data_IF_873116379784
#
_entry.id   IF_873116379784
#
_cell.length_a   1.000
_cell.length_b   1.000
_cell.length_c   1.000
_cell.angle_alpha   90.00
_cell.angle_beta   90.00
_cell.angle_gamma   90.00
#
_symmetry.space_group_name_H-M   'P 1'
#
loop_
_entity.id
_entity.type
_entity.pdbx_description
1 polymer ?
#
# COMPACT_ATOMS: atom_id res chain seq x y z
N UNK A 1 23.93 -26.30 18.24
CA UNK A 1 24.19 -25.28 17.64
C UNK A 1 22.87 -24.45 16.99
N UNK A 2 22.13 -23.25 17.13
CA UNK A 2 21.10 -23.05 16.86
C UNK A 2 21.05 -22.60 15.26
N UNK A 3 20.10 -23.63 14.50
CA UNK A 3 18.99 -23.09 13.19
C UNK A 3 18.42 -22.10 13.11
N UNK A 4 18.57 -20.85 13.58
CA UNK A 4 17.77 -19.82 13.92
C UNK A 4 16.87 -19.96 12.30
N UNK A 5 15.20 -20.00 13.25
CA UNK A 5 14.53 -19.86 11.86
C UNK A 5 14.60 -18.78 10.80
N UNK A 6 14.92 -19.28 9.97
CA UNK A 6 14.68 -18.27 8.62
C UNK A 6 12.94 -17.29 8.81
N UNK A 7 13.01 -17.09 8.96
CA UNK A 7 11.28 -16.41 9.12
C UNK A 7 11.21 -15.88 7.46
N UNK A 8 10.30 -17.11 6.98
CA UNK A 8 9.97 -16.89 5.78
C UNK A 8 9.35 -14.88 5.69
N UNK A 9 10.01 -14.98 3.86
CA UNK A 9 9.79 -13.61 4.06
C UNK A 9 8.41 -13.19 3.10
N UNK A 10 7.61 -13.34 4.63
CA UNK A 10 6.16 -12.89 3.69
C UNK A 10 6.40 -11.68 3.91
N UNK A 11 5.88 -11.36 2.07
CA UNK A 11 5.89 -9.91 1.48
C UNK A 11 4.27 -9.27 2.22
N UNK A 12 4.53 -8.36 2.65
CA UNK A 12 3.60 -7.37 3.66
C UNK A 12 3.33 -6.40 2.51
N UNK A 13 1.74 -6.29 2.57
CA UNK A 13 1.51 -5.01 2.27
C UNK A 13 1.12 -3.18 3.37
N UNK A 14 1.98 -2.67 2.97
CA UNK A 14 1.50 -1.24 3.92
C UNK A 14 0.94 -0.45 3.14
N UNK A 15 -0.79 -0.13 4.01
CA UNK A 15 -1.48 0.78 3.31
C UNK A 15 -1.11 2.15 4.57
N UNK A 16 -0.61 3.09 4.05
CA UNK A 16 -0.64 4.41 4.98
C UNK A 16 -1.69 5.12 4.69
N UNK A 17 -2.56 5.72 5.74
CA UNK A 17 -3.89 6.78 5.53
C UNK A 17 -3.29 8.06 5.73
N UNK A 18 -2.91 8.56 4.62
CA UNK A 18 -2.74 10.17 4.92
C UNK A 18 -3.21 11.22 4.91
N UNK A 19 -2.74 12.61 5.31
CA UNK A 19 -3.71 13.66 5.32
C UNK A 19 -3.04 14.58 5.93
N UNK A 20 -4.06 15.74 5.94
CA UNK A 20 -3.55 16.87 7.22
C UNK A 20 -4.65 16.39 9.00
N UNK A 21 -4.07 17.27 10.00
CA UNK A 21 -4.31 16.94 10.99
C UNK A 21 -6.09 17.38 10.53
N UNK A 22 -6.82 16.74 11.35
CA UNK A 22 -8.89 17.28 11.26
C UNK A 22 -9.00 16.44 10.12
N UNK A 23 -8.24 15.64 9.09
CA UNK A 23 -8.54 15.62 7.84
C UNK A 23 -10.01 14.50 7.53
N UNK A 24 -9.59 13.49 9.03
CA UNK A 24 -11.12 12.07 9.07
C UNK A 24 -10.45 11.16 9.57
N UNK A 25 -8.76 10.71 9.18
CA UNK A 25 -7.91 9.71 9.06
C UNK A 25 -8.30 8.72 10.28
N UNK A 26 -8.25 9.11 11.57
CA UNK A 26 -8.43 8.63 12.44
C UNK A 26 -9.46 7.84 12.43
N UNK A 27 -10.87 8.70 12.27
CA UNK A 27 -12.31 8.05 12.31
C UNK A 27 -12.13 6.78 10.96
N UNK A 28 -11.88 6.99 10.05
CA UNK A 28 -11.76 6.30 8.70
C UNK A 28 -11.08 4.76 8.96
N UNK A 29 -9.98 5.42 9.74
CA UNK A 29 -9.15 3.97 10.13
C UNK A 29 -9.94 3.13 11.09
N UNK A 30 -10.23 3.63 11.76
CA UNK A 30 -11.36 3.15 13.00
C UNK A 30 -12.31 2.26 12.68
N UNK A 31 -13.61 2.93 11.36
CA UNK A 31 -14.36 3.09 10.77
C UNK A 31 -13.95 1.34 10.61
N UNK A 32 -13.06 1.09 9.69
CA UNK A 32 -12.23 0.02 8.52
C UNK A 32 -11.95 -1.20 9.48
N UNK A 33 -10.96 -1.19 11.16
CA UNK A 33 -10.88 -1.56 11.99
C UNK A 33 -11.93 -2.13 12.39
N UNK A 34 -13.12 -1.78 13.13
CA UNK A 34 -14.49 -2.36 13.48
C UNK A 34 -15.30 -3.64 11.94
N UNK A 35 -14.81 -2.50 11.04
CA UNK A 35 -15.18 -3.90 9.89
C UNK A 35 -14.55 -4.83 9.24
N UNK A 36 -13.06 -4.70 9.64
CA UNK A 36 -13.11 -6.15 8.85
C UNK A 36 -11.63 -6.65 10.73
N UNK A 37 -12.41 -6.16 11.93
CA UNK A 37 -11.93 -6.99 13.05
C UNK A 37 -11.45 -8.20 13.39
N UNK A 38 -12.86 -9.02 12.44
CA UNK A 38 -12.64 -10.49 11.66
C UNK A 38 -11.36 -10.93 11.19
N UNK A 39 -10.72 -10.37 10.56
CA UNK A 39 -10.11 -10.39 9.82
C UNK A 39 -8.29 -10.64 10.49
N UNK A 40 -8.12 -11.80 11.08
CA UNK A 40 -6.63 -11.79 11.15
C UNK A 40 -5.06 -11.47 10.96
N UNK A 41 -5.40 -11.53 9.86
CA UNK A 41 -4.11 -11.30 8.84
C UNK A 41 -4.15 -9.58 8.61
N UNK A 42 -5.17 -8.49 8.57
CA UNK A 42 -4.61 -7.35 9.04
C UNK A 42 -4.65 -7.12 10.39
N UNK A 43 -3.68 -6.08 10.31
CA UNK A 43 -2.99 -5.32 11.55
C UNK A 43 -3.21 -3.74 11.17
N UNK A 44 -3.89 -3.45 12.64
CA UNK A 44 -4.11 -1.53 12.32
C UNK A 44 -3.40 -1.15 13.29
N UNK A 45 -2.48 -0.12 12.71
CA UNK A 45 -1.60 0.80 13.63
C UNK A 45 -2.11 2.40 14.00
N UNK A 46 -2.91 2.62 14.27
CA UNK A 46 -2.92 4.24 14.56
C UNK A 46 -1.65 4.99 15.55
N UNK A 47 -2.06 6.29 15.30
CA UNK A 47 -1.10 7.43 15.52
C UNK A 47 -0.63 7.06 17.41
N UNK A 48 0.38 6.99 17.54
CA UNK A 48 0.56 6.41 19.22
C UNK A 48 0.53 8.03 20.13
N UNK A 49 -0.51 8.22 19.57
CA UNK A 49 -0.66 9.81 20.61
C UNK A 49 -0.61 9.43 22.03
N UNK A 50 -1.20 8.53 22.46
CA UNK A 50 -1.46 8.14 24.15
C UNK A 50 0.28 8.05 24.63
N UNK A 51 1.29 7.71 24.02
CA UNK A 51 2.50 7.54 23.92
C UNK A 51 3.57 8.70 24.32
N UNK A 52 3.00 9.54 23.80
CA UNK A 52 3.23 10.89 23.83
C UNK A 52 2.71 11.73 24.92
N UNK A 53 1.61 11.21 25.26
CA UNK A 53 0.95 12.16 26.39
C UNK A 53 1.45 11.13 28.09
N UNK A 54 2.13 10.26 27.49
CA UNK A 54 2.92 9.72 28.81
C UNK A 54 4.20 9.94 29.18
N UNK A 55 4.66 10.87 28.25
CA UNK A 55 6.05 11.55 28.73
C UNK A 55 6.08 13.08 29.13
N UNK A 56 6.28 13.12 30.37
CA UNK A 56 5.78 14.81 31.06
C UNK A 56 6.53 14.71 31.70
N UNK A 57 7.04 16.28 31.82
CA UNK A 57 8.20 16.85 32.74
C UNK A 57 8.05 17.13 34.10
N UNK A 58 8.54 17.52 34.82
CA UNK A 58 8.13 17.40 36.34
C UNK A 58 6.80 18.45 37.07
N UNK A 59 6.42 18.80 36.08
CA UNK A 59 5.43 19.96 36.65
C UNK A 59 3.95 19.39 35.69
N UNK A 60 4.37 18.24 35.30
CA UNK A 60 3.15 17.16 35.01
C UNK A 60 2.38 17.26 33.12
N UNK A 61 3.49 18.64 32.84
CA UNK A 61 2.93 18.77 31.13
C UNK A 61 3.35 17.94 30.33
N UNK A 62 2.99 17.39 29.44
CA UNK A 62 3.11 16.62 28.20
C UNK A 62 3.96 16.92 26.86
N UNK A 63 4.83 16.80 26.50
CA UNK A 63 5.84 16.79 25.51
C UNK A 63 5.16 17.17 24.46
N UNK A 64 3.50 16.43 24.13
CA UNK A 64 2.48 17.28 23.30
C UNK A 64 2.32 19.13 23.92
N UNK A 65 1.89 18.61 25.18
CA UNK A 65 1.70 20.14 25.52
C UNK A 65 2.81 21.12 25.20
N UNK A 66 4.01 21.03 25.38
CA UNK A 66 5.62 21.42 25.49
C UNK A 66 5.73 22.09 24.04
N UNK A 67 5.45 20.66 23.59
CA UNK A 67 5.24 21.20 21.65
C UNK A 67 5.00 22.62 21.54
N UNK A 68 3.65 22.25 21.38
CA UNK A 68 2.42 23.40 21.20
C UNK A 68 2.80 25.32 21.65
N UNK A 69 3.39 24.68 23.20
CA UNK A 69 3.82 26.04 24.12
C UNK A 69 5.18 26.45 23.67
N UNK A 70 6.37 25.80 23.02
CA UNK A 70 7.71 26.71 22.51
C UNK A 70 7.87 25.43 21.49
N UNK A 71 7.52 25.50 20.40
CA UNK A 71 8.21 25.06 19.51
C UNK A 71 9.56 25.19 18.54
N UNK A 72 9.78 26.57 19.19
CA UNK A 72 11.74 26.43 19.36
C UNK A 72 12.59 25.72 20.14
N UNK A 73 12.10 24.98 20.97
CA UNK A 73 13.03 24.57 22.22
C UNK A 73 12.32 22.93 21.70
N UNK A 74 11.15 22.55 21.58
CA UNK A 74 10.71 21.29 21.79
C UNK A 74 10.42 20.22 19.99
N UNK A 75 10.23 20.73 19.16
CA UNK A 75 10.23 20.85 17.86
C UNK A 75 11.53 19.44 17.53
N UNK A 76 12.40 20.01 17.88
CA UNK A 76 13.28 18.42 17.41
C UNK A 76 13.15 17.16 18.57
N UNK A 77 12.47 17.75 20.05
CA UNK A 77 12.56 16.53 20.94
C UNK A 77 11.32 15.48 20.14
N UNK A 78 9.88 16.51 20.12
CA UNK A 78 8.88 15.78 19.86
C UNK A 78 8.88 14.98 18.61
N UNK A 79 9.76 15.96 17.47
CA UNK A 79 9.81 15.15 15.88
C UNK A 79 10.66 13.81 16.12
N UNK A 80 11.39 13.43 16.79
CA UNK A 80 11.72 12.29 17.33
C UNK A 80 10.92 11.41 17.96
N UNK A 81 10.35 11.53 18.54
CA UNK A 81 9.74 11.31 19.41
C UNK A 81 8.49 10.57 18.37
N UNK A 82 7.56 11.18 18.15
CA UNK A 82 6.66 10.95 16.82
C UNK A 82 7.60 9.86 15.64
N UNK A 83 8.18 10.10 15.27
CA UNK A 83 9.24 9.22 14.30
C UNK A 83 9.37 8.11 15.18
N UNK A 84 10.28 7.62 16.24
CA UNK A 84 10.57 6.73 16.70
C UNK A 84 9.56 5.44 17.22
N UNK A 85 8.10 6.29 17.71
CA UNK A 85 7.07 5.88 17.98
C UNK A 85 6.62 4.68 17.36
N UNK A 86 6.45 5.60 15.92
CA UNK A 86 6.04 5.16 14.84
C UNK A 86 6.39 3.98 14.11
N UNK A 87 7.46 4.46 14.02
CA UNK A 87 8.63 2.99 13.78
C UNK A 87 8.32 2.20 14.28
N UNK A 88 8.54 2.14 15.48
CA UNK A 88 8.80 0.98 16.56
C UNK A 88 7.68 0.33 16.44
N UNK A 89 5.78 0.72 16.72
CA UNK A 89 5.25 -0.51 15.60
C UNK A 89 5.42 -0.75 14.84
N UNK A 90 5.74 -0.04 14.08
CA UNK A 90 5.60 -1.07 12.40
C UNK A 90 6.81 -1.71 12.44
N UNK A 91 7.61 -1.97 13.11
CA UNK A 91 8.99 -2.35 12.89
C UNK A 91 8.20 -4.43 13.76
N UNK A 92 7.35 -3.77 15.20
CA UNK A 92 6.97 -4.88 15.58
C UNK A 92 5.78 -5.49 14.96
N UNK A 93 4.69 -4.63 13.81
CA UNK A 93 4.23 -5.74 13.20
C UNK A 93 4.52 -5.99 12.20
N UNK A 94 5.44 -5.72 11.41
CA UNK A 94 6.40 -6.48 10.44
C UNK A 94 6.74 -7.68 11.07
N UNK A 95 7.33 -8.05 11.91
CA UNK A 95 7.54 -9.27 12.75
C UNK A 95 6.67 -9.90 12.80
N UNK A 96 5.44 -9.76 13.14
CA UNK A 96 4.20 -10.96 13.65
C UNK A 96 3.71 -11.57 12.23
N UNK A 97 3.67 -13.00 12.30
CA UNK A 97 3.17 -13.91 11.23
C UNK A 97 1.76 -13.81 11.67
N UNK A 98 1.33 -14.11 9.97
CA UNK A 98 0.19 -14.18 9.76
C UNK A 98 -0.33 -12.79 9.54
N UNK A 99 0.18 -11.70 9.74
CA UNK A 99 -0.33 -10.32 9.49
C UNK A 99 0.01 -10.45 7.37
N UNK A 100 -0.49 -10.18 6.59
CA UNK A 100 -0.37 -9.63 5.13
C UNK A 100 -0.70 -8.43 5.04
N UNK A 101 -1.42 -7.84 5.63
CA UNK A 101 -2.03 -6.53 5.35
C UNK A 101 -1.67 -5.30 6.46
N UNK A 102 -1.13 -4.14 6.51
CA UNK A 102 -0.94 -3.00 7.59
C UNK A 102 -1.17 -1.88 7.40
N UNK A 103 -2.28 -1.56 7.18
CA UNK A 103 -2.88 -0.34 7.70
C UNK A 103 -2.93 0.51 9.30
N UNK A 104 -2.00 1.72 8.61
CA UNK A 104 -1.33 2.94 9.38
C UNK A 104 -1.98 3.79 9.44
N UNK A 105 -2.70 4.63 10.33
CA UNK A 105 -2.56 5.84 10.17
C UNK A 105 -1.11 6.61 10.11
N UNK A 106 -1.13 7.48 9.11
CA UNK A 106 0.02 8.07 8.57
C UNK A 106 1.43 7.09 8.60
N UNK A 107 2.20 7.15 8.01
CA UNK A 107 3.21 7.30 7.83
C UNK A 107 4.98 7.85 8.03
N UNK A 108 5.88 7.02 8.53
CA UNK A 108 7.36 7.65 9.04
C UNK A 108 7.22 8.74 7.38
N UNK A 109 6.64 8.64 6.17
CA UNK A 109 7.01 9.56 5.06
C UNK A 109 6.45 10.65 5.18
N UNK A 110 5.23 10.72 6.27
CA UNK A 110 4.47 12.19 6.41
C UNK A 110 5.09 12.72 7.36
N UNK A 111 5.54 11.93 8.79
CA UNK A 111 6.72 12.43 9.96
C UNK A 111 7.96 13.55 8.71
N UNK A 112 8.28 12.85 8.09
CA UNK A 112 9.70 13.27 7.16
C UNK A 112 9.14 14.49 6.23
N UNK A 113 8.13 14.46 5.31
CA UNK A 113 7.88 15.19 4.17
C UNK A 113 7.42 16.81 4.29
N UNK A 114 6.12 15.83 5.61
CA UNK A 114 5.54 17.41 6.00
C UNK A 114 6.02 17.47 6.98
N UNK A 115 6.01 17.02 7.91
CA UNK A 115 6.47 17.61 9.58
C UNK A 115 8.25 17.97 9.70
N UNK A 116 8.79 17.16 9.58
CA UNK A 116 10.42 17.75 9.87
C UNK A 116 10.67 18.28 8.41
N UNK A 117 10.45 18.45 7.46
CA UNK A 117 10.37 19.51 6.59
C UNK A 117 10.16 20.81 6.63
N UNK A 118 8.63 21.25 6.98
CA UNK A 118 7.90 22.08 7.57
C UNK A 118 8.81 22.53 8.37
N UNK A 119 8.68 21.95 9.73
CA UNK A 119 9.36 22.87 10.91
C UNK A 119 11.14 23.05 10.80
N UNK A 120 11.92 22.46 9.81
CA UNK A 120 12.80 23.05 9.02
C UNK A 120 13.36 24.07 8.15
N UNK A 121 12.29 24.31 7.31
CA UNK A 121 11.83 25.79 6.45
C UNK A 121 11.71 26.75 7.34
N UNK A 122 10.51 26.06 8.54
CA UNK A 122 10.38 27.40 9.33
C UNK A 122 11.41 27.94 10.32
N UNK A 123 12.81 27.42 10.59
CA UNK A 123 13.88 27.94 11.06
C UNK A 123 13.05 26.72 12.44
N UNK A 124 12.25 26.24 12.54
CA UNK A 124 11.96 25.41 14.29
C UNK A 124 13.17 24.16 14.30
N UNK A 125 13.75 23.79 13.38
CA UNK A 125 15.09 22.76 13.29
C UNK A 125 15.82 23.33 12.90
N UNK A 126 17.00 23.01 13.58
CA UNK A 126 18.15 23.95 12.99
C UNK A 126 18.75 23.12 12.15
N UNK A 127 19.99 23.00 11.20
CA UNK A 127 20.51 22.10 10.54
C UNK A 127 21.32 20.98 10.85
N UNK A 128 21.62 20.48 12.01
CA UNK A 128 22.16 20.26 12.59
C UNK A 128 20.83 18.96 13.06
N UNK A 129 20.10 19.64 14.07
CA UNK A 129 18.51 18.78 14.13
C UNK A 129 18.00 18.22 13.02
N UNK A 130 17.99 18.84 11.93
CA UNK A 130 17.49 18.00 10.79
C UNK A 130 18.35 17.49 9.95
N UNK A 131 19.77 17.24 9.88
CA UNK A 131 20.49 16.01 9.58
C UNK A 131 20.88 15.20 10.47
N UNK A 132 21.03 14.82 11.87
CA UNK A 132 20.06 14.20 12.87
C UNK A 132 18.88 13.52 12.45
N UNK A 133 17.92 13.57 12.44
CA UNK A 133 16.64 13.53 11.96
C UNK A 133 17.32 12.72 10.64
N UNK A 134 17.49 12.83 9.13
CA UNK A 134 17.63 12.70 8.43
C UNK A 134 18.48 11.08 8.18
N UNK A 135 19.62 11.11 9.11
CA UNK A 135 20.29 9.84 9.16
C UNK A 135 19.38 9.21 9.73
N UNK A 136 18.69 8.91 11.08
CA UNK A 136 18.16 8.03 11.50
C UNK A 136 16.30 7.69 10.42
N UNK A 137 16.29 8.65 9.86
CA UNK A 137 14.91 8.02 8.96
C UNK A 137 15.89 7.01 7.75
N UNK A 138 17.01 7.27 7.42
CA UNK A 138 17.40 6.94 6.34
C UNK A 138 18.10 5.31 6.77
N UNK A 139 18.26 4.88 7.83
CA UNK A 139 18.86 3.73 8.40
C UNK A 139 17.61 2.80 8.42
N UNK A 140 16.17 3.30 8.47
CA UNK A 140 15.01 2.44 8.65
C UNK A 140 14.50 1.91 7.86
N UNK A 141 14.84 3.05 6.65
CA UNK A 141 13.49 2.98 5.54
C UNK A 141 13.63 1.49 4.61
N UNK A 142 14.56 0.79 4.73
CA UNK A 142 14.73 -0.27 3.81
C UNK A 142 14.19 -1.89 4.59
N UNK A 143 13.30 -1.35 5.33
CA UNK A 143 12.22 -2.48 5.45
C UNK A 143 10.67 -2.53 5.15
N UNK A 144 10.22 -1.61 4.47
CA UNK A 144 8.83 -1.02 3.80
C UNK A 144 9.34 -1.15 2.40
N UNK A 145 8.64 -2.73 2.01
CA UNK A 145 8.97 -2.70 0.45
C UNK A 145 7.64 -2.62 -0.48
N UNK A 146 6.40 -2.65 -0.04
CA UNK A 146 5.28 -2.83 -0.69
C UNK A 146 4.75 -1.81 0.06
N UNK A 147 4.50 0.21 -0.48
CA UNK A 147 4.01 1.27 0.46
C UNK A 147 2.79 1.10 -0.35
N UNK A 148 1.31 1.39 -0.44
CA UNK A 148 0.19 2.21 -0.84
C UNK A 148 -0.31 3.50 0.32
N UNK A 149 0.00 4.60 -1.01
CA UNK A 149 -0.78 5.89 -0.27
C UNK A 149 -1.92 6.15 -0.27
N UNK A 150 -2.64 6.35 1.18
CA UNK A 150 -3.81 7.09 0.48
C UNK A 150 -4.64 7.83 1.24
N UNK A 151 -4.40 8.99 0.26
CA UNK A 151 -4.43 10.23 0.26
C UNK A 151 -5.83 10.91 1.45
N UNK A 152 -5.84 11.26 2.18
CA UNK A 152 -7.56 12.01 2.45
C UNK A 152 -7.15 13.54 2.00
N UNK A 153 -7.35 13.75 1.29
CA UNK A 153 -6.81 15.49 0.67
C UNK A 153 -8.20 16.34 1.43
N UNK A 154 -8.30 17.44 2.22
CA UNK A 154 -9.29 17.92 3.05
C UNK A 154 -8.75 19.80 3.27
N UNK A 155 -9.56 20.32 2.82
CA UNK A 155 -9.40 21.75 2.44
C UNK A 155 -9.27 22.37 3.90
N UNK A 156 -8.08 23.11 4.08
CA UNK A 156 -7.26 23.54 5.72
C UNK A 156 -8.96 24.20 6.96
N UNK A 157 -9.67 24.89 6.05
CA UNK A 157 -10.95 25.36 6.67
C UNK A 157 -11.85 24.21 7.31
N UNK A 158 -12.38 23.38 6.78
CA UNK A 158 -13.05 21.87 7.21
C UNK A 158 -11.99 21.18 8.25
N UNK A 159 -10.49 21.16 7.80
CA UNK A 159 -9.59 20.09 8.95
C UNK A 159 -10.15 21.00 10.18
N UNK A 160 -9.96 22.60 10.43
CA UNK A 160 -9.96 23.39 11.29
C UNK A 160 -11.17 23.11 12.10
N UNK A 161 -12.37 23.47 11.49
CA UNK A 161 -13.93 23.06 11.92
C UNK A 161 -13.51 21.66 12.61
N UNK A 162 -13.22 20.61 12.58
CA UNK A 162 -12.83 19.38 12.67
C UNK A 162 -11.81 19.31 14.48
N UNK A 163 -10.98 20.09 14.25
CA UNK A 163 -10.00 20.12 15.04
C UNK A 163 -10.54 20.92 16.06
N UNK A 164 -11.02 22.07 15.98
CA UNK A 164 -12.04 22.87 17.09
C UNK A 164 -13.08 21.88 17.69
N UNK A 165 -14.10 21.21 16.80
CA UNK A 165 -14.95 19.99 17.70
C UNK A 165 -14.16 18.97 17.96
N UNK A 166 -13.09 18.44 18.17
CA UNK A 166 -12.92 17.56 18.56
C UNK A 166 -11.87 17.74 20.04
N UNK A 167 -11.62 18.98 20.00
CA UNK A 167 -10.73 19.40 21.47
C UNK A 167 -10.25 19.05 22.64
N UNK A 168 -8.75 18.59 21.55
CA UNK A 168 -7.86 17.60 21.83
C UNK A 168 -7.63 18.61 23.26
N UNK A 169 -6.72 18.03 24.28
CA UNK A 169 -6.41 18.47 25.35
C UNK A 169 -5.07 18.68 25.21
N UNK A 170 -4.47 20.52 24.99
CA UNK A 170 -3.06 20.44 24.39
C UNK A 170 -2.47 20.87 22.71
N UNK A 171 -3.47 20.46 22.52
CA UNK A 171 -3.72 21.12 21.01
C UNK A 171 -4.30 22.03 20.78
N UNK A 172 -2.99 23.54 20.20
CA UNK A 172 -3.81 25.03 20.26
C UNK A 172 -3.03 25.34 18.90
N UNK A 173 -3.28 24.61 17.76
CA UNK A 173 -2.92 24.94 16.49
C UNK A 173 -3.73 25.87 15.88
N UNK A 174 -3.65 27.08 15.14
CA UNK A 174 -4.58 27.70 14.42
C UNK A 174 -4.53 27.72 13.06
N UNK A 175 -5.65 28.44 12.07
CA UNK A 175 -5.94 27.54 10.47
C UNK A 175 -4.48 28.12 9.55
N UNK A 176 -3.30 28.46 10.00
CA UNK A 176 -1.76 28.34 9.35
C UNK A 176 -1.19 27.81 9.52
N UNK A 177 -1.44 27.19 10.48
CA UNK A 177 -0.53 26.26 10.97
C UNK A 177 -1.20 24.15 9.72
N UNK A 178 -2.56 25.06 9.81
CA UNK A 178 -3.08 23.91 9.41
C UNK A 178 -3.12 23.93 6.91
N UNK A 179 -2.79 24.92 7.12
CA UNK A 179 -3.07 25.52 5.61
C UNK A 179 -1.11 25.01 5.31
N UNK A 180 -0.65 25.98 6.17
CA UNK A 180 0.83 24.78 5.90
C UNK A 180 1.23 23.56 5.69
N UNK A 181 0.81 22.62 6.56
CA UNK A 181 0.49 21.19 6.57
C UNK A 181 -0.05 20.57 5.41
N UNK A 182 -1.32 21.06 4.68
CA UNK A 182 -1.86 21.56 3.56
C UNK A 182 -1.03 21.16 2.63
N UNK A 183 -0.62 22.60 2.51
CA UNK A 183 0.83 22.31 1.46
C UNK A 183 1.77 21.81 0.94
N UNK A 184 2.74 21.06 2.53
CA UNK A 184 3.23 20.62 2.51
C UNK A 184 3.21 18.65 1.97
N UNK A 185 2.07 18.34 2.30
CA UNK A 185 1.26 17.11 1.96
C UNK A 185 0.88 17.27 0.61
N UNK A 186 0.49 18.61 -0.10
CA UNK A 186 0.13 18.98 -1.74
C UNK A 186 1.21 18.52 -2.12
N UNK A 187 2.65 18.87 -1.97
CA UNK A 187 4.01 19.58 -2.33
C UNK A 187 4.50 17.76 -2.09
N UNK A 188 4.31 16.99 -1.42
CA UNK A 188 4.54 15.40 -1.50
C UNK A 188 3.92 14.59 -1.76
N UNK A 189 2.81 14.78 -2.53
CA UNK A 189 1.57 13.88 -2.89
C UNK A 189 2.01 14.20 -4.73
N UNK A 190 1.80 15.29 -4.99
CA UNK A 190 2.72 15.91 -6.88
C UNK A 190 3.99 15.31 -7.05
N UNK A 191 4.91 15.38 -6.25
CA UNK A 191 5.68 14.93 -6.37
C UNK A 191 6.38 13.74 -6.53
N UNK A 192 5.72 12.76 -6.18
CA UNK A 192 5.47 11.14 -6.00
C UNK A 192 4.74 11.13 -7.61
N UNK A 193 3.64 12.21 -7.61
CA UNK A 193 3.50 11.40 -8.51
C UNK A 193 4.33 12.08 -10.02
N UNK A 194 4.90 12.70 -9.72
CA UNK A 194 6.26 12.95 -10.88
C UNK A 194 6.96 12.16 -11.04
N UNK A 195 7.66 11.41 -9.99
CA UNK A 195 8.51 10.12 -10.46
C UNK A 195 7.92 9.03 -10.89
N UNK A 196 6.66 8.89 -10.45
CA UNK A 196 6.32 7.60 -11.52
C UNK A 196 5.64 7.69 -12.91
N UNK A 197 6.07 9.18 -13.05
CA UNK A 197 5.73 9.38 -14.64
C UNK A 197 6.72 9.71 -15.94
N UNK A 198 8.08 9.62 -15.13
CA UNK A 198 8.93 10.56 -16.05
C UNK A 198 10.16 8.58 -15.98
N UNK A 199 10.03 8.05 -16.90
CA UNK A 199 10.75 6.84 -17.60
C UNK A 199 11.58 7.54 -18.43
N UNK A 200 12.31 8.55 -18.33
CA UNK A 200 13.33 9.11 -18.94
C UNK A 200 14.81 8.54 -18.33
N UNK A 201 15.53 8.42 -19.33
CA UNK A 201 17.17 7.89 -19.36
C UNK A 201 18.31 8.92 -19.36
N UNK A 202 18.09 10.04 -19.05
CA UNK A 202 18.78 11.34 -18.96
C UNK A 202 19.55 11.58 -17.73
N UNK A 203 20.72 11.15 -17.92
CA UNK A 203 21.38 10.95 -16.49
C UNK A 203 22.38 12.10 -16.31
N UNK A 204 22.16 13.50 -16.54
CA UNK A 204 22.56 15.18 -16.40
C UNK A 204 21.88 15.82 -15.69
N UNK A 205 22.43 15.55 -14.36
CA UNK A 205 21.48 16.49 -12.98
C UNK A 205 20.97 16.12 -12.06
N UNK A 206 20.49 14.82 -12.16
CA UNK A 206 19.42 14.56 -11.31
C UNK A 206 20.15 14.81 -9.59
N UNK A 207 19.99 15.64 -8.73
CA UNK A 207 19.77 15.48 -7.60
C UNK A 207 18.43 14.06 -7.12
N UNK A 208 19.63 13.03 -6.40
CA UNK A 208 18.89 11.70 -6.61
C UNK A 208 17.78 12.07 -5.32
N UNK A 209 16.64 12.00 -5.85
CA UNK A 209 15.54 12.15 -4.73
C UNK A 209 15.97 10.87 -3.61
N UNK A 210 16.19 10.85 -2.47
CA UNK A 210 16.17 9.81 -1.76
C UNK A 210 15.15 8.76 -1.95
N UNK A 211 14.10 8.77 -1.89
CA UNK A 211 13.21 7.73 -2.30
C UNK A 211 13.35 6.52 -3.57
N UNK A 212 14.23 7.33 -4.35
CA UNK A 212 14.58 6.15 -5.47
C UNK A 212 15.81 5.30 -4.98
N UNK A 213 16.70 5.84 -4.17
CA UNK A 213 17.43 5.23 -3.99
C UNK A 213 17.58 3.25 -2.89
N UNK A 214 16.59 3.42 -2.50
CA UNK A 214 16.00 2.28 -2.21
C UNK A 214 14.61 1.54 -2.39
N UNK A 215 13.66 2.43 -3.42
CA UNK A 215 12.80 1.52 -3.48
C UNK A 215 12.62 2.04 -5.22
N UNK A 216 12.25 0.84 -6.06
CA UNK A 216 12.38 0.59 -7.43
C UNK A 216 11.03 0.51 -7.63
N UNK A 217 10.21 0.61 -6.60
CA UNK A 217 8.99 0.38 -6.49
C UNK A 217 8.15 1.59 -6.81
N UNK A 218 6.89 1.24 -7.60
CA UNK A 218 5.51 3.11 -8.01
C UNK A 218 5.42 2.99 -6.34
N UNK A 219 4.80 3.84 -6.30
CA UNK A 219 3.93 3.87 -4.66
C UNK A 219 2.71 4.55 -5.62
N UNK A 220 1.89 3.29 -5.11
CA UNK A 220 0.42 3.07 -5.46
C UNK A 220 -0.26 4.14 -4.54
N UNK A 221 -0.76 5.33 -4.91
CA UNK A 221 -1.03 6.68 -4.62
C UNK A 221 -2.48 6.48 -5.51
N UNK A 222 -3.47 7.01 -3.89
CA UNK A 222 -4.89 6.47 -4.22
C UNK A 222 -5.18 8.17 -3.48
N UNK A 223 -5.87 9.24 -4.32
CA UNK A 223 -6.38 10.30 -3.44
C UNK A 223 -8.22 10.29 -3.48
N UNK A 224 -8.31 10.86 -1.80
CA UNK A 224 -9.98 10.92 -1.85
C UNK A 224 -10.42 11.96 -0.99
N UNK A 225 -11.48 12.76 -1.74
CA UNK A 225 -11.98 13.57 -0.90
C UNK A 225 -12.28 13.71 0.32
N UNK A 226 -11.70 14.30 1.25
CA UNK A 226 -12.19 14.62 3.23
C UNK A 226 -12.87 15.00 3.18
N UNK A 227 -13.43 15.87 2.09
CA UNK A 227 -14.71 17.38 2.62
C UNK A 227 -15.19 16.28 2.78
N UNK A 228 -15.94 15.37 1.83
CA UNK A 228 -17.24 14.61 1.89
C UNK A 228 -18.12 13.72 2.77
N UNK A 229 -18.51 13.83 3.45
CA UNK A 229 -19.55 13.25 4.66
C UNK A 229 -19.36 12.00 4.57
N UNK A 230 -19.45 11.09 5.79
CA UNK A 230 -19.23 9.64 5.67
C UNK A 230 -20.06 9.04 5.67
N UNK A 231 -21.22 9.56 5.61
CA UNK A 231 -22.43 8.49 5.12
C UNK A 231 -22.61 8.57 3.18
N UNK A 232 -21.71 9.16 2.48
CA UNK A 232 -21.62 8.87 1.22
C UNK A 232 -21.15 7.62 0.05
N UNK A 233 -21.57 7.50 -0.80
CA UNK A 233 -20.74 6.44 -1.86
C UNK A 233 -19.15 6.43 -2.03
N UNK A 234 -18.97 7.86 -1.78
CA UNK A 234 -17.17 7.94 -1.96
C UNK A 234 -16.24 8.71 -0.82
N UNK A 235 -17.48 8.11 0.55
CA UNK A 235 -16.66 8.47 1.92
C UNK A 235 -14.95 8.09 1.89
N UNK A 236 -14.39 8.43 2.40
CA UNK A 236 -12.95 7.88 2.47
C UNK A 236 -12.78 6.32 3.26
N UNK A 237 -14.37 5.99 4.45
CA UNK A 237 -14.28 4.83 4.99
C UNK A 237 -14.82 3.58 3.62
N UNK A 238 -15.64 3.85 2.64
CA UNK A 238 -15.92 3.42 1.75
C UNK A 238 -15.29 2.80 0.55
N UNK A 239 -14.28 4.10 0.21
CA UNK A 239 -13.48 4.05 -1.11
C UNK A 239 -11.85 2.97 -0.37
N UNK A 240 -12.01 3.06 1.20
CA UNK A 240 -10.65 2.62 1.67
C UNK A 240 -10.70 0.92 1.85
N UNK A 241 -12.41 0.95 2.21
CA UNK A 241 -12.79 -0.48 2.26
C UNK A 241 -13.21 -1.30 1.05
N UNK A 242 -13.60 -1.13 0.30
CA UNK A 242 -13.20 -1.16 -1.47
C UNK A 242 -11.97 -1.54 -1.79
N UNK A 243 -11.15 -0.83 -1.11
CA UNK A 243 -9.65 -1.07 -1.94
C UNK A 243 -9.17 -2.24 -1.05
N UNK A 244 -9.24 -2.34 0.59
CA UNK A 244 -8.64 -3.01 0.82
C UNK A 244 -9.52 -4.88 1.07
N UNK A 245 -10.89 -4.65 0.58
CA UNK A 245 -11.37 -6.18 0.18
C UNK A 245 -10.47 -6.82 -1.30
N UNK A 246 -10.22 -5.70 -2.07
CA UNK A 246 -9.75 -6.03 -3.27
C UNK A 246 -8.44 -6.14 -2.97
N UNK A 247 -7.22 -5.91 -2.22
CA UNK A 247 -5.90 -6.79 -1.24
C UNK A 247 -5.92 -7.46 -0.57
N UNK A 248 -7.35 -8.10 -0.52
CA UNK A 248 -7.10 -9.18 0.34
C UNK A 248 -7.67 -10.48 -0.07
N UNK A 249 -8.58 -10.05 -1.54
CA UNK A 249 -8.69 -10.89 -2.66
C UNK A 249 -7.62 -11.60 -3.30
N UNK A 250 -6.38 -10.85 -3.63
CA UNK A 250 -5.16 -10.58 -4.10
C UNK A 250 -4.23 -11.85 -3.02
N UNK A 251 -4.80 -11.54 -1.42
CA UNK A 251 -3.86 -12.10 -0.91
C UNK A 251 -4.04 -13.74 -0.29
N UNK A 252 -5.76 -13.98 -0.37
CA UNK A 252 -6.02 -14.92 -0.74
C UNK A 252 -5.46 -15.98 -1.67
N UNK A 253 -5.64 -15.48 -2.83
CA UNK A 253 -5.01 -15.88 -4.24
C UNK A 253 -3.61 -16.44 -3.69
N UNK A 254 -2.82 -15.52 -3.68
CA UNK A 254 -1.29 -15.65 -3.20
C UNK A 254 -1.29 -16.81 -2.10
N UNK A 255 -1.92 -16.72 -1.12
CA UNK A 255 -2.08 -18.09 -0.30
C UNK A 255 -2.18 -19.57 -1.04
N UNK A 256 -3.26 -19.20 -2.02
CA UNK A 256 -3.83 -20.79 -2.48
C UNK A 256 -2.74 -21.61 -3.32
N UNK A 257 -2.09 -19.92 -4.35
CA UNK A 257 -0.91 -21.08 -4.78
C UNK A 257 -0.02 -21.63 -3.81
N UNK A 258 0.79 -20.99 -2.70
CA UNK A 258 1.80 -21.32 -2.05
C UNK A 258 1.20 -22.38 -1.27
N UNK A 259 -0.24 -22.85 -0.67
CA UNK A 259 -0.65 -24.09 -0.18
C UNK A 259 -0.53 -25.23 -1.42
N UNK A 260 -0.84 -24.85 -2.43
CA UNK A 260 -0.73 -26.23 -3.28
C UNK A 260 0.67 -26.90 -3.99
N UNK A 261 2.00 -25.69 -3.56
CA UNK A 261 3.46 -25.80 -3.84
C UNK A 261 3.91 -27.11 -2.50
N UNK A 262 3.33 -26.36 -1.69
CA UNK A 262 3.83 -27.49 -0.10
C UNK A 262 3.24 -29.27 -0.38
N UNK A 263 1.84 -29.10 -0.93
CA UNK A 263 1.71 -30.52 -0.61
C UNK A 263 2.06 -31.50 -1.46
N UNK A 264 2.48 -31.12 -2.84
CA UNK A 264 3.16 -31.72 -4.32
C UNK A 264 4.73 -32.54 -3.47
N UNK A 265 4.96 -31.05 -2.96
CA UNK A 265 6.52 -31.71 -2.49
C UNK A 265 6.74 -32.51 -1.36
N UNK A 266 5.84 -33.34 -0.91
CA UNK A 266 5.30 -34.33 0.02
C UNK A 266 5.01 -35.82 -0.39
N UNK A 267 5.18 -35.65 -1.43
CA UNK A 267 4.65 -37.31 -2.34
C UNK A 267 5.28 -37.62 -3.47
N UNK A 268 6.45 -37.18 -3.81
CA UNK A 268 7.48 -37.92 -4.86
C UNK A 268 8.74 -38.52 -4.06
N UNK A 269 8.42 -40.31 -4.30
CA UNK A 269 9.48 -40.98 -3.90
C UNK A 269 10.14 -40.92 -5.79
N UNK A 270 11.59 -40.56 -6.08
CA UNK A 270 11.75 -40.39 -6.96
C UNK A 270 11.80 -42.42 -8.10
N UNK A 271 10.90 -42.03 -9.22
CA UNK A 271 10.80 -43.03 -10.21
C UNK A 271 10.97 -42.22 -11.31
N UNK A 272 12.03 -42.95 -11.73
CA UNK A 272 12.49 -42.94 -13.45
C UNK A 272 11.51 -42.71 -14.69
N UNK A 273 12.03 -41.47 -14.74
CA UNK A 273 11.45 -40.42 -15.80
C UNK A 273 11.66 -40.66 -17.57
N UNK A 274 11.12 -41.43 -18.21
CA UNK A 274 11.14 -41.65 -19.21
C UNK A 274 10.82 -40.24 -20.13
N UNK A 275 11.88 -39.84 -21.17
CA UNK A 275 11.17 -38.54 -22.08
C UNK A 275 10.90 -38.70 -23.07
N UNK A 276 9.25 -39.01 -23.21
CA UNK A 276 8.95 -38.96 -24.63
C UNK A 276 7.11 -38.46 -24.24
N UNK A 277 6.79 -37.38 -23.93
CA UNK A 277 5.25 -36.90 -24.26
C UNK A 277 5.44 -35.53 -24.05
N UNK A 278 5.88 -34.56 -24.55
CA UNK A 278 5.33 -33.10 -24.44
C UNK A 278 4.14 -33.28 -25.07
N UNK A 279 2.40 -33.54 -24.38
CA UNK A 279 1.59 -32.40 -25.07
C UNK A 279 1.25 -31.06 -24.21
N UNK A 280 1.07 -30.12 -25.17
CA UNK A 280 1.15 -29.31 -24.64
C UNK A 280 -0.35 -28.89 -24.50
N UNK A 281 -0.61 -29.01 -23.28
CA UNK A 281 -2.08 -28.61 -23.07
C UNK A 281 -2.40 -27.34 -22.53
N UNK A 282 -2.95 -26.42 -24.17
CA UNK A 282 -3.78 -25.07 -23.62
C UNK A 282 -4.85 -25.31 -22.79
N UNK A 283 -5.40 -24.74 -21.83
CA UNK A 283 -6.52 -25.00 -21.19
C UNK A 283 -7.17 -23.21 -21.71
N UNK A 284 -7.93 -23.32 -22.27
CA UNK A 284 -8.94 -22.81 -22.70
C UNK A 284 -10.34 -22.60 -21.72
N UNK A 285 -10.61 -21.46 -20.81
CA UNK A 285 -11.84 -20.71 -19.91
C UNK A 285 -12.80 -20.34 -20.74
N UNK A 286 -13.54 -21.04 -21.18
CA UNK A 286 -14.96 -20.22 -21.70
C UNK A 286 -15.35 -19.49 -20.54
N UNK A 287 -15.25 -18.09 -20.13
CA UNK A 287 -16.19 -17.06 -19.39
C UNK A 287 -17.56 -17.31 -20.32
N UNK A 288 -18.48 -18.05 -20.39
CA UNK A 288 -20.38 -17.96 -20.54
C UNK A 288 -20.69 -17.49 -18.92
N UNK A 289 -21.26 -16.06 -19.08
CA UNK A 289 -22.25 -15.74 -18.34
C UNK A 289 -21.89 -15.58 -17.13
N UNK A 290 -21.14 -14.37 -16.37
CA UNK A 290 -21.46 -13.94 -15.25
C UNK A 290 -22.33 -13.01 -15.44
N UNK A 291 -23.50 -13.28 -15.26
CA UNK A 291 -24.47 -12.40 -14.85
C UNK A 291 -24.68 -11.59 -13.62
N UNK A 292 -24.11 -11.00 -13.11
CA UNK A 292 -24.07 -10.35 -11.81
C UNK A 292 -24.88 -8.63 -12.13
N UNK A 293 -25.99 -8.67 -12.00
CA UNK A 293 -27.17 -7.44 -12.58
C UNK A 293 -26.72 -6.38 -12.27
N UNK A 294 -26.33 -5.29 -12.52
CA UNK A 294 -26.40 -4.02 -12.85
C UNK A 294 -26.59 -3.43 -14.61
N UNK A 295 -28.29 -3.16 -14.71
CA UNK A 295 -28.87 -2.50 -15.73
C UNK A 295 -27.82 -1.54 -16.34
N UNK A 296 -27.36 -1.64 -17.48
CA UNK A 296 -27.95 -0.70 -18.46
C UNK A 296 -27.15 -1.13 -19.48
N UNK A 297 -27.72 -1.18 -21.09
CA UNK A 297 -28.37 -1.49 -21.79
C UNK A 297 -27.35 -1.60 -23.19
N UNK A 298 -26.56 -2.03 -23.57
CA UNK A 298 -26.06 -2.89 -24.97
C UNK A 298 -26.04 -4.36 -24.77
N UNK A 299 -26.98 -5.13 -25.57
CA UNK A 299 -26.66 -6.47 -25.83
C UNK A 299 -25.52 -6.62 -26.20
N UNK A 300 -24.68 -6.78 -26.37
CA UNK A 300 -23.21 -7.45 -26.99
C UNK A 300 -23.50 -8.97 -27.06
N UNK A 301 -23.67 -9.52 -27.60
CA UNK A 301 -23.96 -11.06 -27.94
C UNK A 301 -22.77 -11.56 -27.68
N UNK A 302 -21.95 -11.37 -28.00
CA UNK A 302 -20.12 -11.47 -27.94
C UNK A 302 -19.51 -12.53 -26.82
N UNK A 303 -19.19 -13.75 -27.11
CA UNK A 303 -18.28 -14.57 -26.39
C UNK A 303 -16.88 -14.08 -26.04
N UNK A 304 -16.81 -13.93 -24.86
CA UNK A 304 -15.57 -13.48 -24.36
C UNK A 304 -14.58 -14.42 -23.93
N UNK A 305 -12.86 -14.96 -24.20
CA UNK A 305 -12.33 -15.85 -24.00
C UNK A 305 -10.69 -15.44 -23.67
N UNK A 306 -10.24 -16.06 -22.56
CA UNK A 306 -9.42 -15.95 -21.43
C UNK A 306 -8.35 -17.08 -22.39
N UNK A 307 -7.51 -16.83 -22.76
CA UNK A 307 -6.40 -17.69 -22.91
C UNK A 307 -5.27 -17.19 -22.01
N UNK A 308 -4.34 -17.96 -21.18
CA UNK A 308 -3.64 -17.96 -20.58
C UNK A 308 -2.68 -19.41 -20.26
N UNK A 309 -1.24 -18.79 -19.94
CA UNK A 309 -0.11 -19.72 -20.01
C UNK A 309 0.83 -19.56 -18.71
N UNK A 310 1.36 -20.39 -18.47
CA UNK A 310 2.79 -20.27 -17.61
C UNK A 310 3.79 -21.54 -17.19
N UNK A 311 5.39 -21.26 -17.38
CA UNK A 311 5.77 -21.88 -17.36
C UNK A 311 7.26 -21.58 -16.90
N UNK A 312 7.88 -22.53 -16.51
CA UNK A 312 9.54 -22.39 -15.77
C UNK A 312 10.47 -22.93 -16.34
N UNK A 313 11.36 -22.56 -16.08
CA UNK A 313 13.05 -23.40 -16.56
C UNK A 313 13.52 -23.92 -15.44
N UNK A 314 13.05 -25.22 -15.63
CA UNK A 314 13.41 -25.68 -14.23
C UNK A 314 11.91 -25.87 -13.36
N UNK A 315 11.92 -26.55 -11.96
CA UNK A 315 10.72 -26.62 -11.30
C UNK A 315 11.26 -27.02 -9.82
N UNK A 316 11.33 -25.21 -9.21
CA UNK A 316 11.30 -24.32 -9.49
C UNK A 316 12.43 -23.87 -10.19
N UNK A 317 12.29 -22.83 -11.24
CA UNK A 317 13.36 -22.08 -11.59
C UNK A 317 12.99 -20.82 -12.93
N UNK A 318 13.45 -19.92 -13.27
CA UNK A 318 13.07 -18.67 -14.21
C UNK A 318 11.90 -18.96 -14.45
N UNK A 319 10.64 -18.10 -14.47
CA UNK A 319 9.24 -18.54 -14.70
C UNK A 319 8.90 -17.04 -15.27
N UNK A 320 7.89 -17.28 -16.23
CA UNK A 320 6.82 -16.09 -17.02
C UNK A 320 5.64 -16.88 -17.31
N UNK A 321 4.70 -15.64 -17.00
CA UNK A 321 3.07 -16.17 -17.37
C UNK A 321 2.65 -14.93 -18.30
N UNK A 322 1.75 -15.43 -19.31
CA UNK A 322 1.25 -14.78 -20.10
C UNK A 322 -0.46 -15.04 -20.26
N UNK A 323 -1.40 -14.09 -20.75
CA UNK A 323 -2.92 -14.10 -21.16
C UNK A 323 -3.36 -13.10 -22.43
N UNK A 324 -4.00 -13.81 -22.50
CA UNK A 324 -4.82 -13.36 -23.94
C UNK A 324 -6.33 -12.80 -23.95
N UNK A 325 -6.85 -11.66 -23.97
CA UNK A 325 -8.27 -11.45 -23.29
C UNK A 325 -8.45 -10.86 -24.93
N UNK A 326 -9.91 -11.76 -25.49
CA UNK A 326 -10.56 -11.35 -26.41
C UNK A 326 -12.04 -12.27 -26.39
N UNK A 327 -12.74 -10.97 -27.66
CA UNK A 327 -14.28 -11.41 -27.74
C UNK A 327 -14.37 -12.14 -29.37
N UNK A 328 -15.53 -13.21 -29.14
CA UNK A 328 -15.31 -13.67 -30.62
C UNK A 328 -17.14 -13.32 -30.57
N UNK A 329 -17.07 -12.47 -32.12
CA UNK A 329 -18.46 -12.08 -32.37
C UNK A 329 -19.25 -12.75 -33.44
N UNK A 330 -20.47 -13.27 -33.17
CA UNK A 330 -21.81 -14.16 -33.53
C UNK A 330 -21.30 -14.57 -35.48
N UNK A 331 -20.50 -13.98 -36.42
CA UNK A 331 -20.04 -14.35 -37.12
C UNK A 331 -18.52 -14.67 -36.88
N UNK A 332 -17.94 -14.98 -36.13
CA UNK A 332 -17.08 -16.15 -35.57
C UNK A 332 -15.05 -14.67 -35.91
N UNK A 333 -15.55 -13.83 -36.10
CA UNK A 333 -13.98 -12.92 -36.14
C UNK A 333 -13.98 -12.75 -34.26
N UNK A 334 -12.45 -12.61 -34.00
CA UNK A 334 -11.81 -12.52 -32.98
C UNK A 334 -11.11 -10.91 -32.84
N UNK A 335 -11.56 -10.32 -31.95
CA UNK A 335 -10.89 -8.63 -31.10
C UNK A 335 -10.64 -9.06 -30.12
N UNK A 336 -9.07 -8.84 -30.22
CA UNK A 336 -8.34 -9.05 -29.13
C UNK A 336 -8.65 -7.72 -28.07
N UNK A 337 -8.69 -7.62 -26.83
CA UNK A 337 -9.23 -6.54 -26.19
C UNK A 337 -8.24 -6.31 -25.24
N UNK A 338 -7.17 -7.60 -24.78
CA UNK A 338 -6.06 -7.45 -24.07
C UNK A 338 -4.94 -8.44 -23.95
N UNK A 339 -3.49 -8.00 -23.60
CA UNK A 339 -3.16 -9.01 -23.74
C UNK A 339 -1.93 -8.69 -22.91
N UNK A 340 -1.14 -9.36 -22.41
CA UNK A 340 -0.12 -9.61 -21.28
C UNK A 340 0.72 -9.99 -20.78
N UNK A 341 2.78 -9.97 -20.47
CA UNK A 341 3.10 -11.03 -19.65
C UNK A 341 4.13 -10.33 -18.71
N UNK A 342 4.19 -11.59 -17.91
CA UNK A 342 5.23 -11.04 -16.77
C UNK A 342 5.91 -12.05 -16.23
N UNK A 343 7.29 -11.40 -15.64
CA UNK A 343 8.45 -12.12 -15.75
C UNK A 343 8.35 -12.29 -14.30
N UNK A 344 8.39 -13.48 -13.60
CA UNK A 344 7.91 -13.72 -12.37
C UNK A 344 8.93 -14.66 -11.20
N UNK A 345 10.26 -14.28 -11.92
CA UNK A 345 11.93 -14.83 -10.93
C UNK A 345 11.46 -16.43 -11.03
N UNK A 346 11.99 -16.93 -10.11
CA UNK A 346 12.24 -18.48 -9.73
C UNK A 346 10.91 -18.73 -9.05
N UNK A 347 10.00 -19.82 -9.89
CA UNK A 347 8.81 -19.92 -9.49
C UNK A 347 8.51 -21.03 -10.15
N UNK A 348 7.65 -22.31 -9.89
CA UNK A 348 7.14 -23.22 -10.32
C UNK A 348 6.10 -23.31 -11.16
N UNK A 349 5.88 -23.80 -12.49
CA UNK A 349 4.84 -24.37 -13.58
C UNK A 349 3.71 -24.38 -12.74
N UNK A 350 3.54 -24.56 -12.17
CA UNK A 350 1.97 -24.39 -11.51
C UNK A 350 1.16 -23.19 -11.15
N UNK A 351 2.34 -22.49 -10.40
CA UNK A 351 2.52 -20.89 -9.78
C UNK A 351 2.63 -19.95 -11.10
N UNK A 352 3.50 -20.34 -12.09
CA UNK A 352 3.07 -19.48 -13.47
C UNK A 352 1.94 -19.48 -14.17
N UNK A 353 1.28 -20.38 -14.19
CA UNK A 353 -0.08 -20.82 -14.97
C UNK A 353 -0.64 -20.07 -14.17
N UNK A 354 -1.30 -20.02 -13.18
CA UNK A 354 -1.86 -19.70 -12.06
C UNK A 354 -1.98 -17.91 -11.74
N UNK A 355 -0.55 -17.41 -11.75
CA UNK A 355 -0.48 -15.93 -12.44
C UNK A 355 -1.11 -15.05 -13.74
N UNK A 356 -0.74 -16.23 -14.25
CA UNK A 356 -1.41 -16.01 -16.02
C UNK A 356 -2.37 -15.84 -16.22
N UNK A 357 -3.63 -16.69 -15.30
CA UNK A 357 -4.65 -16.83 -14.82
C UNK A 357 -5.37 -15.78 -14.46
N UNK A 358 -4.34 -15.26 -13.32
CA UNK A 358 -4.87 -13.84 -12.62
C UNK A 358 -4.71 -12.62 -13.25
N UNK A 359 -3.85 -12.77 -13.93
CA UNK A 359 -3.54 -10.87 -15.11
C UNK A 359 -4.64 -11.17 -15.74
N UNK A 360 -5.02 -12.28 -16.61
CA UNK A 360 -6.31 -12.35 -17.61
C UNK A 360 -7.67 -11.85 -16.65
N UNK A 361 -7.74 -12.29 -15.47
CA UNK A 361 -9.05 -12.16 -15.05
C UNK A 361 -8.90 -10.54 -14.33
N UNK A 362 -7.69 -9.98 -13.74
CA UNK A 362 -7.42 -8.35 -13.77
C UNK A 362 -7.95 -7.76 -14.61
N UNK A 363 -7.57 -8.13 -16.16
CA UNK A 363 -7.78 -7.66 -17.10
C UNK A 363 -9.37 -7.48 -18.27
N UNK A 364 -9.84 -8.74 -17.62
CA UNK A 364 -11.41 -8.88 -17.83
C UNK A 364 -12.48 -7.71 -16.94
N UNK A 365 -11.75 -7.81 -15.64
CA UNK A 365 -12.45 -6.61 -14.56
C UNK A 365 -12.23 -4.97 -15.12
N UNK A 366 -10.80 -4.87 -15.55
CA UNK A 366 -10.81 -3.62 -15.74
C UNK A 366 -11.90 -3.09 -17.16
N UNK A 367 -11.78 -4.05 -18.12
CA UNK A 367 -12.96 -3.69 -19.20
C UNK A 367 -13.91 -4.07 -19.09
N UNK A 368 -14.92 -4.49 -17.58
CA UNK A 368 -16.19 -4.99 -17.50
C UNK A 368 -16.38 -6.16 -18.06
N UNK A 369 -15.68 -7.25 -18.34
CA UNK A 369 -16.32 -8.20 -19.07
C UNK A 369 -16.42 -9.36 -17.66
#
# INVERSE_FOLDING_TARGET
>A
MNSAHIASNQHKILITVEGNIGSGKSTAVRMIENEFKHHKNIAFLQEPVEQWLEIKDADGETVLQKYYSDMNKYSFAFQMMAYISRLSILRKTLQTSGVDIIISERSVYTDRHVFAQMLYDSKLLNDIEFQIYLKWFDEFLNEIQDCHIFYVRTDPEVAYERVLKRSREGETMDINYLQRCHDYHEAWIQNLHKTSSTGDSDNTHKQTNPYNKHNNGDFNITTVDGNVGLNTEHSVFNVLKSYIQKLLRKCEVRRCAESVTVEEDKNIEPEDFDESNEQESERQIQLTNFHRGYSNETQDNNVYVLEFDGGSRGNPGEAGCGFLLYSISDDGDRTTIADGCEYLREQTNNTAEYMGLCLGLEAAELYKI
#
